data_IF_234725662686
#
_entry.id   IF_234725662686
#
_cell.length_a   1.000
_cell.length_b   1.000
_cell.length_c   1.000
_cell.angle_alpha   90.00
_cell.angle_beta   90.00
_cell.angle_gamma   90.00
#
_symmetry.space_group_name_H-M   'P 1'
#
loop_
_entity.id
_entity.type
_entity.pdbx_description
1 polymer ?
#
# COMPACT_ATOMS: atom_id res chain seq x y z
N UNK A 1 4.23 20.43 5.50
CA UNK A 1 2.92 21.11 5.94
C UNK A 1 3.42 22.48 4.39
N UNK A 2 4.67 23.15 4.50
CA UNK A 2 5.24 24.40 3.54
C UNK A 2 5.01 23.89 2.22
N UNK A 3 5.24 22.49 1.83
CA UNK A 3 5.15 22.61 0.07
C UNK A 3 3.67 21.87 -0.05
N UNK A 4 2.84 21.46 0.66
CA UNK A 4 1.36 21.29 0.50
C UNK A 4 0.65 22.38 0.57
N UNK A 5 1.50 23.59 1.04
CA UNK A 5 0.26 24.54 1.26
C UNK A 5 0.97 25.85 0.35
N UNK A 6 2.18 25.32 -0.62
CA UNK A 6 2.84 26.34 -1.86
C UNK A 6 1.96 26.25 -2.95
N UNK A 7 2.22 27.25 -3.85
CA UNK A 7 1.76 27.63 -5.37
C UNK A 7 1.88 26.60 -5.94
N UNK A 8 2.63 25.64 -5.95
CA UNK A 8 2.37 24.01 -6.61
C UNK A 8 1.36 23.54 -7.12
N UNK A 9 0.36 23.41 -5.80
CA UNK A 9 -0.40 22.81 -5.34
C UNK A 9 -1.73 22.84 -6.21
N UNK A 10 -1.07 24.23 -6.86
CA UNK A 10 -2.36 24.65 -7.83
C UNK A 10 -1.96 23.89 -8.97
N UNK A 11 -0.69 23.55 -9.91
CA UNK A 11 -0.35 23.57 -11.02
C UNK A 11 -0.67 22.32 -11.29
N UNK A 12 -2.14 21.79 -12.67
CA UNK A 12 -2.03 21.00 -13.06
C UNK A 12 -1.41 19.99 -13.34
N UNK A 13 -0.42 18.70 -12.90
CA UNK A 13 0.39 17.78 -13.41
C UNK A 13 0.46 16.36 -13.93
N UNK A 14 -1.29 16.12 -14.16
CA UNK A 14 -1.29 14.28 -14.61
C UNK A 14 -0.01 14.27 -15.53
N UNK A 15 -0.36 12.85 -15.73
CA UNK A 15 0.94 12.08 -16.07
C UNK A 15 2.44 11.92 -14.94
N UNK A 16 3.68 11.68 -15.42
CA UNK A 16 4.50 11.84 -14.98
C UNK A 16 5.95 12.42 -15.53
N UNK A 17 7.00 13.03 -14.77
CA UNK A 17 8.16 13.26 -14.88
C UNK A 17 8.28 13.35 -16.33
N UNK A 18 8.64 14.13 -17.26
CA UNK A 18 9.05 13.79 -18.58
C UNK A 18 8.09 13.46 -19.73
N UNK A 19 6.52 13.37 -19.26
CA UNK A 19 5.28 12.57 -19.75
C UNK A 19 4.08 12.92 -19.38
N UNK A 20 4.01 14.68 -19.22
CA UNK A 20 2.86 15.30 -19.18
C UNK A 20 1.77 15.61 -19.81
N UNK A 21 0.59 15.66 -19.31
CA UNK A 21 -0.38 15.93 -20.45
C UNK A 21 -0.44 17.59 -20.69
N UNK A 22 -0.03 18.63 -19.55
CA UNK A 22 0.04 19.39 -20.20
C UNK A 22 1.03 20.45 -20.17
N UNK A 23 1.53 21.62 -20.08
CA UNK A 23 3.17 22.33 -20.24
C UNK A 23 3.51 22.61 -19.09
N UNK A 24 4.07 23.83 -18.63
CA UNK A 24 4.62 24.38 -17.71
C UNK A 24 4.44 23.01 -16.39
N UNK A 25 5.39 22.26 -16.22
CA UNK A 25 5.48 21.29 -15.59
C UNK A 25 6.65 20.81 -15.25
N UNK A 26 7.82 21.91 -15.64
CA UNK A 26 9.13 21.63 -15.69
C UNK A 26 9.72 21.39 -13.68
N UNK A 27 8.92 22.40 -12.94
CA UNK A 27 9.77 22.67 -11.88
C UNK A 27 8.93 21.37 -10.86
N UNK A 28 7.52 21.07 -11.62
CA UNK A 28 6.68 19.79 -10.88
C UNK A 28 7.93 18.71 -10.90
N UNK A 29 8.19 18.91 -12.58
CA UNK A 29 8.90 17.48 -12.88
C UNK A 29 10.31 16.84 -11.81
N UNK A 30 10.85 18.34 -11.56
CA UNK A 30 12.57 18.30 -10.82
C UNK A 30 11.71 17.65 -9.34
N UNK A 31 10.66 18.23 -8.70
CA UNK A 31 10.30 18.43 -7.54
C UNK A 31 9.84 16.34 -7.40
N UNK A 32 9.34 15.80 -8.01
CA UNK A 32 8.65 14.58 -8.01
C UNK A 32 9.73 14.07 -8.26
N UNK A 33 10.64 14.24 -9.49
CA UNK A 33 11.69 12.89 -9.65
C UNK A 33 13.12 13.07 -8.20
N UNK A 34 12.83 14.07 -7.67
CA UNK A 34 13.91 14.46 -6.21
C UNK A 34 13.22 13.28 -5.40
N UNK A 35 11.95 13.64 -5.23
CA UNK A 35 11.17 12.78 -4.37
C UNK A 35 11.48 10.79 -4.72
N UNK A 36 10.85 10.73 -6.29
CA UNK A 36 11.51 9.47 -6.28
C UNK A 36 12.58 9.09 -6.15
N UNK A 37 13.66 9.88 -6.46
CA UNK A 37 15.42 9.36 -6.19
C UNK A 37 15.48 9.12 -4.77
N UNK A 38 14.88 10.16 -3.74
CA UNK A 38 14.79 9.82 -2.50
C UNK A 38 14.08 8.70 -1.74
N UNK A 39 12.95 8.07 -2.22
CA UNK A 39 12.71 6.79 -2.02
C UNK A 39 13.32 5.59 -2.47
N UNK A 40 13.25 5.46 -4.20
CA UNK A 40 14.45 4.82 -4.05
C UNK A 40 15.94 4.64 -3.25
N UNK A 41 16.21 5.24 -3.48
CA UNK A 41 17.17 5.94 -2.49
C UNK A 41 17.43 5.14 -0.70
N UNK A 42 16.49 5.85 -0.30
CA UNK A 42 16.00 5.16 0.85
C UNK A 42 15.48 3.49 1.18
N UNK A 43 14.91 3.30 0.29
CA UNK A 43 14.42 2.00 0.36
C UNK A 43 15.03 0.77 -0.36
N UNK A 44 16.23 0.85 -0.89
CA UNK A 44 17.21 0.00 -1.96
C UNK A 44 15.96 -0.47 -3.06
N UNK A 45 15.42 0.18 -3.65
CA UNK A 45 14.08 0.14 -4.51
C UNK A 45 14.66 0.29 -6.35
N UNK A 46 14.51 -0.55 -7.03
CA UNK A 46 14.83 0.29 -8.27
C UNK A 46 13.86 1.14 -8.69
N UNK A 47 12.22 1.04 -8.31
CA UNK A 47 11.06 1.94 -9.15
C UNK A 47 10.70 2.23 -7.79
N UNK A 48 9.96 3.32 -7.88
CA UNK A 48 9.47 3.89 -6.37
C UNK A 48 7.87 4.70 -7.36
N UNK A 49 7.04 5.18 -6.65
CA UNK A 49 5.79 5.93 -7.34
C UNK A 49 5.21 6.77 -6.13
N UNK A 50 5.72 8.18 -6.43
CA UNK A 50 5.64 8.77 -5.00
C UNK A 50 4.37 9.72 -5.18
N UNK A 51 3.48 9.11 -6.69
CA UNK A 51 2.08 9.90 -6.60
C UNK A 51 1.13 9.60 -5.48
N UNK A 52 0.64 8.63 -4.92
CA UNK A 52 -0.03 8.80 -3.79
C UNK A 52 -0.71 9.40 -2.94
N UNK A 53 -1.54 9.68 -2.85
CA UNK A 53 -1.72 10.87 -1.57
C UNK A 53 -1.54 10.38 -0.08
N UNK A 54 -2.00 8.59 -0.16
CA UNK A 54 -2.05 8.52 1.23
C UNK A 54 -1.63 6.97 1.10
N UNK A 55 -0.79 5.95 2.07
CA UNK A 55 -1.04 4.72 1.89
C UNK A 55 -2.33 3.76 1.89
N UNK A 56 -3.33 4.19 1.85
CA UNK A 56 -4.94 3.64 1.30
C UNK A 56 -4.57 3.46 -0.22
N UNK A 57 -4.30 5.10 -1.03
CA UNK A 57 -4.40 4.70 -2.07
C UNK A 57 -3.16 4.16 -2.87
N UNK A 58 -2.04 3.94 -2.51
CA UNK A 58 -0.71 3.06 -2.39
C UNK A 58 -1.01 1.75 -2.42
N UNK A 59 -1.90 1.28 -1.47
CA UNK A 59 -2.39 -0.21 -0.98
C UNK A 59 -3.20 -0.60 -2.47
N UNK A 60 -4.00 0.07 -2.70
CA UNK A 60 -5.58 0.13 -3.45
C UNK A 60 -4.91 0.17 -5.32
N UNK A 61 -3.74 1.02 -4.98
CA UNK A 61 -3.16 1.01 -6.84
C UNK A 61 -1.91 -0.18 -6.81
N UNK A 62 -1.30 -0.83 -5.74
CA UNK A 62 -0.77 -2.33 -5.67
C UNK A 62 -1.65 -3.13 -5.78
N UNK A 63 -2.20 -3.39 -5.63
CA UNK A 63 -3.34 -4.32 -5.68
C UNK A 63 -4.01 -4.38 -6.67
N UNK A 64 -4.81 -3.23 -7.71
CA UNK A 64 -5.36 -2.80 -8.90
C UNK A 64 -3.75 -3.27 -9.97
N UNK A 65 -2.79 -3.56 -9.46
CA UNK A 65 -1.74 -3.46 -10.66
C UNK A 65 -1.73 -5.43 -10.48
N UNK A 66 -1.75 -5.71 -9.30
CA UNK A 66 -1.59 -7.42 -9.52
C UNK A 66 -2.84 -8.20 -9.31
N UNK A 67 -4.15 -7.95 -8.80
CA UNK A 67 -5.16 -8.49 -8.37
C UNK A 67 -6.50 -8.16 -9.64
N UNK A 68 -7.55 -9.08 -9.99
CA UNK A 68 -8.75 -8.76 -10.66
C UNK A 68 -9.38 -8.77 -9.26
N UNK A 69 -10.94 -7.94 -9.51
CA UNK A 69 -11.43 -8.10 -8.70
C UNK A 69 -12.21 -9.37 -8.48
N UNK A 70 -12.56 -9.81 -7.45
CA UNK A 70 -12.78 -11.44 -6.57
C UNK A 70 -11.56 -12.45 -5.92
N UNK A 71 -10.37 -11.61 -6.97
CA UNK A 71 -9.19 -12.22 -6.42
C UNK A 71 -9.17 -12.64 -4.84
N UNK A 72 -8.25 -13.19 -4.37
CA UNK A 72 -8.01 -13.41 -2.99
C UNK A 72 -7.08 -12.55 -2.41
N UNK A 73 -7.40 -11.81 -1.61
CA UNK A 73 -6.32 -11.09 -1.05
C UNK A 73 -6.14 -11.58 0.99
N UNK A 74 -5.34 -12.30 1.05
CA UNK A 74 -5.14 -12.50 2.62
C UNK A 74 -3.83 -11.71 3.38
N UNK A 75 -4.47 -10.96 4.33
CA UNK A 75 -3.94 -10.07 5.48
C UNK A 75 -3.88 -9.94 6.83
N UNK A 76 -3.41 -9.48 7.44
CA UNK A 76 -4.02 -9.35 9.12
C UNK A 76 -5.31 -8.38 9.55
N UNK A 77 -6.09 -9.11 10.47
CA UNK A 77 -7.25 -8.38 10.79
C UNK A 77 -6.62 -7.32 11.56
N UNK A 78 -7.93 -6.57 11.58
CA UNK A 78 -7.82 -5.15 12.31
C UNK A 78 -7.56 -5.92 14.04
N UNK A 79 -8.19 -6.67 14.70
CA UNK A 79 -8.29 -7.03 16.55
C UNK A 79 -6.68 -7.22 16.33
N UNK A 80 -5.80 -7.74 15.14
CA UNK A 80 -4.40 -7.95 15.47
C UNK A 80 -3.55 -6.84 15.06
N UNK A 81 -4.10 -6.01 14.67
CA UNK A 81 -3.23 -4.77 14.83
C UNK A 81 -3.25 -4.45 12.88
N UNK A 82 -3.79 -4.78 12.00
CA UNK A 82 -3.64 -4.87 10.37
C UNK A 82 -4.56 -3.67 10.08
N UNK A 83 -4.72 -3.26 9.07
CA UNK A 83 -4.99 -1.91 8.31
C UNK A 83 -6.26 -1.91 7.64
N UNK A 84 -6.97 -1.11 7.69
CA UNK A 84 -8.89 -1.21 6.70
C UNK A 84 -8.48 -1.80 5.28
N UNK A 85 -7.57 -1.51 4.86
CA UNK A 85 -7.03 -1.56 3.25
C UNK A 85 -6.70 -3.43 3.37
N UNK A 86 -6.08 -3.61 4.05
CA UNK A 86 -6.06 -5.58 4.36
C UNK A 86 -7.44 -6.01 4.18
N UNK A 87 -8.37 -5.92 3.83
CA UNK A 87 -9.39 -6.58 3.75
C UNK A 87 -10.79 -6.30 4.40
N UNK A 88 -10.88 -5.19 5.31
CA UNK A 88 -11.82 -5.21 6.15
C UNK A 88 -12.95 -5.36 5.20
N UNK A 89 -14.16 -5.48 5.38
CA UNK A 89 -15.56 -5.62 4.88
C UNK A 89 -15.94 -3.92 4.82
N UNK A 90 -15.69 -3.22 5.35
CA UNK A 90 -15.83 -1.83 4.91
C UNK A 90 -15.42 -1.29 4.43
N UNK A 91 -14.04 -1.63 4.08
CA UNK A 91 -13.40 -0.81 3.15
C UNK A 91 -13.25 -1.54 1.58
N UNK A 92 -12.53 -1.28 0.59
CA UNK A 92 -12.44 -1.07 -0.54
C UNK A 92 -11.95 -2.30 -0.76
N UNK A 93 -10.90 -2.70 -0.04
CA UNK A 93 -9.90 -3.88 -0.31
C UNK A 93 -11.10 -4.61 0.24
N UNK A 94 -12.07 -4.76 0.37
CA UNK A 94 -12.74 -5.94 1.17
C UNK A 94 -14.12 -5.97 0.35
N UNK A 95 -14.26 -5.07 0.12
CA UNK A 95 -15.31 -5.11 -1.25
C UNK A 95 -15.09 -5.77 -2.67
N UNK A 96 -13.77 -5.25 -2.79
CA UNK A 96 -13.26 -5.96 -4.52
C UNK A 96 -12.87 -7.44 -4.13
N UNK A 97 -12.15 -7.41 -3.52
CA UNK A 97 -11.43 -8.59 -3.34
C UNK A 97 -11.66 -9.61 -2.26
N UNK A 98 -11.96 -11.46 -2.57
CA UNK A 98 -12.05 -12.06 -1.65
C UNK A 98 -10.64 -12.08 -0.43
N UNK A 99 -11.57 -11.49 0.60
CA UNK A 99 -10.36 -11.30 1.80
C UNK A 99 -10.57 -12.16 2.68
N UNK A 100 -9.04 -12.72 2.90
CA UNK A 100 -9.04 -14.05 4.29
C UNK A 100 -8.04 -12.99 5.25
N UNK A 101 -8.20 -12.99 6.77
CA UNK A 101 -7.43 -12.61 7.32
C UNK A 101 -7.00 -13.58 8.72
N UNK A 102 -5.70 -13.25 8.96
CA UNK A 102 -5.03 -14.04 10.24
C UNK A 102 -4.71 -13.03 11.00
N UNK A 103 -4.95 -13.17 12.15
CA UNK A 103 -4.50 -12.79 13.63
C UNK A 103 -3.55 -12.70 14.45
N UNK A 104 -3.29 -12.70 15.57
CA UNK A 104 -2.59 -13.06 17.11
C UNK A 104 -2.97 -14.27 17.06
N UNK A 105 -2.15 -14.65 18.39
CA UNK A 105 -2.47 -15.64 19.12
C UNK A 105 -2.61 -15.08 20.41
N UNK A 106 -4.23 -15.16 20.94
CA UNK A 106 -4.88 -14.78 22.35
C UNK A 106 -3.74 -14.17 23.43
N UNK A 107 -3.04 -15.15 23.78
CA UNK A 107 -2.38 -15.84 24.48
C UNK A 107 -0.61 -14.95 24.52
N UNK A 108 -0.09 -15.02 23.56
CA UNK A 108 1.00 -14.37 23.62
C UNK A 108 1.32 -12.77 22.65
N UNK A 109 0.08 -12.77 22.06
CA UNK A 109 -0.38 -11.24 21.16
C UNK A 109 0.99 -11.57 19.80
N UNK A 110 1.07 -12.84 19.37
CA UNK A 110 2.06 -12.69 18.45
C UNK A 110 1.30 -13.40 17.05
N UNK A 111 1.89 -13.46 15.73
CA UNK A 111 1.83 -13.89 14.99
C UNK A 111 1.82 -15.17 14.92
N UNK A 112 1.38 -16.36 14.72
CA UNK A 112 1.52 -17.83 14.32
C UNK A 112 1.25 -17.68 12.78
N UNK A 113 2.59 -17.96 12.73
CA UNK A 113 3.27 -18.37 11.59
C UNK A 113 2.94 -19.52 10.98
N UNK A 114 3.06 -20.83 11.78
CA UNK A 114 2.11 -22.13 11.23
C UNK A 114 1.11 -21.77 10.52
N UNK A 115 0.51 -21.42 11.59
CA UNK A 115 -1.04 -21.28 11.15
C UNK A 115 -1.54 -20.12 9.92
N UNK A 116 -0.74 -18.64 9.71
CA UNK A 116 -0.50 -17.71 8.59
C UNK A 116 -0.46 -18.81 7.26
N UNK A 117 0.74 -19.67 7.72
CA UNK A 117 1.10 -20.65 5.85
C UNK A 117 -0.02 -21.28 5.81
N UNK A 118 -0.57 -22.48 6.86
CA UNK A 118 -2.27 -23.04 6.43
C UNK A 118 -2.86 -21.99 5.66
N UNK A 119 -3.33 -20.58 6.42
CA UNK A 119 -4.53 -20.24 5.84
C UNK A 119 -3.84 -19.64 3.97
N UNK A 120 -3.20 -19.61 4.49
CA UNK A 120 -2.20 -19.03 2.66
C UNK A 120 -2.21 -20.51 2.02
N UNK A 121 -2.01 -21.35 2.25
CA UNK A 121 -1.99 -22.46 1.44
C UNK A 121 -3.24 -23.21 1.06
N UNK A 122 -4.44 -23.00 2.19
CA UNK A 122 -6.14 -23.17 1.70
C UNK A 122 -6.49 -21.82 0.80
N UNK A 123 -6.14 -20.68 1.19
CA UNK A 123 -6.59 -20.09 0.63
C UNK A 123 -6.37 -19.37 -0.62
N UNK A 124 -4.77 -19.83 -1.01
CA UNK A 124 -4.19 -19.65 -2.36
C UNK A 124 -4.25 -18.20 -2.80
N UNK A 125 -3.80 -16.85 -2.27
CA UNK A 125 -3.90 -15.77 -2.40
C UNK A 125 -3.35 -14.90 -3.60
N UNK A 126 -3.83 -13.87 -4.55
CA UNK A 126 -2.50 -13.69 -5.02
C UNK A 126 -1.65 -12.77 -4.68
N UNK A 127 -2.18 -12.26 -3.62
CA UNK A 127 -1.33 -11.34 -2.81
C UNK A 127 -1.55 -11.20 -1.03
N UNK A 128 -0.45 -11.51 -0.47
CA UNK A 128 -0.22 -11.58 0.59
C UNK A 128 -0.10 -10.24 1.53
N UNK A 129 -0.67 -9.42 2.08
CA UNK A 129 0.00 -8.25 2.79
C UNK A 129 0.69 -8.66 4.22
N UNK A 130 1.91 -8.31 4.10
CA UNK A 130 3.08 -8.58 5.35
C UNK A 130 3.12 -7.09 5.95
N UNK A 131 2.52 -6.83 6.72
CA UNK A 131 2.47 -5.63 8.06
C UNK A 131 1.22 -5.43 8.41
N UNK A 132 1.46 -4.13 9.18
CA UNK A 132 0.34 -3.59 10.44
C UNK A 132 0.31 -2.50 10.61
N UNK A 133 -0.55 -1.67 10.62
CA UNK A 133 -1.02 -0.30 11.54
C UNK A 133 -0.29 -0.26 13.39
N UNK A 134 -0.84 -1.18 13.82
CA UNK A 134 -0.92 -1.16 15.27
C UNK A 134 -0.15 -2.96 16.11
N UNK A 135 0.27 -3.52 15.04
CA UNK A 135 1.69 -4.82 15.79
C UNK A 135 2.58 -4.03 16.18
N UNK A 136 3.01 -4.46 17.01
CA UNK A 136 4.53 -3.85 17.64
C UNK A 136 5.68 -4.10 17.78
N UNK A 137 5.75 -5.63 16.83
CA UNK A 137 6.61 -6.26 16.80
C UNK A 137 7.22 -6.51 15.42
N UNK A 138 8.71 -6.88 15.55
CA UNK A 138 8.92 -6.87 13.66
C UNK A 138 8.18 -8.09 13.25
N UNK A 139 8.21 -8.15 12.30
CA UNK A 139 7.41 -9.20 11.27
C UNK A 139 9.05 -9.79 10.59
N UNK A 140 8.72 -11.39 11.13
CA UNK A 140 10.06 -12.26 10.51
C UNK A 140 9.75 -12.61 8.73
#
# INVERSE_FOLDING_TARGET
>A
MAAAGSCLTNKYAEGYPGRRYYGGCEFVDEIETLAIDRAKALFGAEYANVQPHSGAQANLAAYAALMQPGDTLVGMDLAGGGHLTHGAAVNQSGKLYRAVSYGVDEKTGRIDYDRVEDIVRAARPRVLVAGASAYPRALD
#
